data_IF_322305085329
#
_entry.id   IF_322305085329
#
_cell.length_a   1.000
_cell.length_b   1.000
_cell.length_c   1.000
_cell.angle_alpha   90.00
_cell.angle_beta   90.00
_cell.angle_gamma   90.00
#
_symmetry.space_group_name_H-M   'P 1'
#
loop_
_entity.id
_entity.type
_entity.pdbx_description
1 polymer ?
#
# COMPACT_ATOMS: atom_id res chain seq x y z
N UNK A 1 31.30 -37.96 26.42
CA UNK A 1 32.02 -37.97 27.36
C UNK A 1 31.58 -39.25 28.49
N UNK A 2 31.08 -39.74 28.32
CA UNK A 2 30.65 -41.51 29.38
C UNK A 2 31.46 -41.67 29.87
N UNK A 3 31.67 -42.31 31.16
CA UNK A 3 33.06 -42.75 31.32
C UNK A 3 34.16 -41.81 31.85
N UNK A 4 34.11 -41.09 33.19
CA UNK A 4 34.88 -40.47 34.22
C UNK A 4 34.15 -40.14 35.14
N UNK A 5 33.21 -40.55 36.20
CA UNK A 5 33.07 -39.73 37.14
C UNK A 5 32.48 -41.00 38.13
N UNK A 6 32.34 -42.20 38.36
CA UNK A 6 32.31 -43.16 39.18
C UNK A 6 33.93 -43.60 40.43
N UNK A 7 34.46 -43.13 40.39
CA UNK A 7 36.10 -43.44 40.74
C UNK A 7 36.78 -42.38 41.79
N UNK A 8 35.82 -41.64 42.50
CA UNK A 8 36.49 -41.10 43.81
C UNK A 8 35.70 -41.25 44.84
N UNK A 9 35.81 -42.66 45.30
CA UNK A 9 34.72 -42.32 47.10
C UNK A 9 34.92 -44.09 47.25
N UNK A 10 36.15 -44.99 47.49
CA UNK A 10 35.92 -46.40 47.79
C UNK A 10 37.06 -46.56 48.25
N UNK A 11 38.12 -45.68 49.23
CA UNK A 11 39.40 -45.91 50.03
C UNK A 11 39.32 -44.92 51.14
N UNK A 12 39.35 -45.66 52.59
CA UNK A 12 39.20 -45.74 53.79
C UNK A 12 37.92 -45.06 54.67
N UNK A 13 37.42 -46.50 55.26
CA UNK A 13 37.00 -46.63 56.59
C UNK A 13 35.93 -47.78 56.97
N UNK A 14 36.85 -49.03 56.88
CA UNK A 14 36.84 -50.09 57.69
C UNK A 14 36.92 -50.00 59.01
N UNK A 15 36.27 -50.15 59.92
CA UNK A 15 36.40 -50.53 61.41
C UNK A 15 36.74 -49.32 62.45
N UNK A 16 35.19 -48.54 62.64
CA UNK A 16 34.54 -48.52 63.96
C UNK A 16 33.01 -48.11 63.63
N UNK A 17 31.91 -48.33 64.16
CA UNK A 17 30.55 -47.79 65.21
C UNK A 17 29.57 -47.51 63.64
N UNK A 18 28.59 -48.29 63.23
CA UNK A 18 27.56 -47.96 62.96
C UNK A 18 26.56 -46.77 63.51
N UNK A 19 27.21 -45.79 62.82
CA UNK A 19 25.76 -44.71 62.99
C UNK A 19 24.73 -44.30 61.81
N UNK A 20 24.07 -44.94 61.98
CA UNK A 20 22.83 -44.87 61.05
C UNK A 20 22.22 -43.60 60.21
N UNK A 21 22.81 -42.87 60.92
CA UNK A 21 22.62 -41.55 60.31
C UNK A 21 23.40 -41.22 59.16
N UNK A 22 24.61 -42.09 59.23
CA UNK A 22 25.80 -41.92 58.41
C UNK A 22 25.88 -42.02 56.69
N UNK A 23 25.02 -43.72 57.41
CA UNK A 23 24.57 -44.82 56.29
C UNK A 23 23.41 -44.27 55.53
N UNK A 24 22.43 -43.96 55.96
CA UNK A 24 20.88 -43.16 55.25
C UNK A 24 21.25 -42.05 54.59
N UNK A 25 22.50 -41.15 55.07
CA UNK A 25 22.56 -39.91 54.28
C UNK A 25 23.07 -40.43 52.81
N UNK A 26 23.83 -41.40 52.96
CA UNK A 26 24.88 -41.98 51.87
C UNK A 26 24.05 -42.57 50.85
N UNK A 27 22.83 -43.23 51.87
CA UNK A 27 21.63 -43.48 50.77
C UNK A 27 21.00 -42.58 49.71
N UNK A 28 20.58 -41.75 50.90
CA UNK A 28 19.86 -40.34 50.21
C UNK A 28 20.46 -40.08 49.27
N UNK A 29 21.42 -39.66 49.27
CA UNK A 29 22.61 -39.12 48.09
C UNK A 29 22.66 -39.76 47.13
N UNK A 30 22.92 -41.17 47.03
CA UNK A 30 22.64 -42.26 46.11
C UNK A 30 21.95 -42.21 45.05
N UNK A 31 20.34 -42.34 45.91
CA UNK A 31 18.71 -41.67 45.73
C UNK A 31 18.56 -40.70 44.27
N UNK A 32 19.44 -39.26 44.82
CA UNK A 32 19.22 -38.34 44.33
C UNK A 32 20.00 -38.01 43.03
N UNK A 33 21.21 -38.66 43.18
CA UNK A 33 22.37 -39.27 41.93
C UNK A 33 21.85 -39.68 40.90
N UNK A 34 21.22 -40.93 41.19
CA UNK A 34 20.17 -41.59 40.69
C UNK A 34 18.78 -40.65 39.97
N UNK A 35 18.16 -39.92 40.40
CA UNK A 35 17.11 -39.34 40.33
C UNK A 35 17.70 -38.06 39.16
N UNK A 36 19.23 -37.13 39.41
CA UNK A 36 19.32 -36.15 38.98
C UNK A 36 20.05 -36.85 37.42
N UNK A 37 20.55 -38.35 37.13
CA UNK A 37 20.72 -38.75 36.04
C UNK A 37 19.42 -39.19 34.98
N UNK A 38 18.48 -39.51 35.72
CA UNK A 38 17.17 -39.85 35.11
C UNK A 38 16.75 -38.43 34.27
N UNK A 39 17.03 -37.52 35.07
CA UNK A 39 15.88 -36.04 34.55
C UNK A 39 17.32 -35.69 33.24
N UNK A 40 18.43 -35.54 33.48
CA UNK A 40 19.67 -35.10 33.05
C UNK A 40 19.17 -36.04 31.33
N UNK A 41 18.95 -37.49 31.47
CA UNK A 41 18.70 -38.27 30.41
C UNK A 41 17.20 -38.14 30.04
N UNK A 42 16.29 -37.37 30.51
CA UNK A 42 14.97 -36.84 29.92
C UNK A 42 15.01 -35.69 29.33
N UNK A 43 15.91 -34.58 29.66
CA UNK A 43 15.82 -33.42 29.49
C UNK A 43 16.73 -33.50 27.97
N UNK A 44 17.75 -34.45 28.06
CA UNK A 44 18.50 -34.75 26.85
C UNK A 44 17.51 -35.20 25.37
N UNK A 45 16.60 -36.28 25.92
CA UNK A 45 15.68 -36.77 25.06
C UNK A 45 14.80 -35.51 24.74
N UNK A 46 13.92 -35.03 25.25
CA UNK A 46 13.40 -33.69 25.07
C UNK A 46 14.67 -32.75 24.29
N UNK A 47 15.38 -32.42 24.57
CA UNK A 47 16.07 -31.53 23.19
C UNK A 47 16.16 -32.20 21.84
N UNK A 48 16.63 -33.34 22.49
CA UNK A 48 16.68 -34.01 20.58
C UNK A 48 15.53 -34.01 19.74
N UNK A 49 14.24 -34.42 20.97
CA UNK A 49 12.96 -34.16 20.35
C UNK A 49 12.33 -32.73 19.57
N UNK A 50 12.64 -31.62 20.36
CA UNK A 50 13.00 -30.18 20.09
C UNK A 50 13.72 -29.69 18.85
N UNK A 51 15.05 -29.96 18.74
CA UNK A 51 15.69 -30.09 17.58
C UNK A 51 14.90 -30.91 16.24
N UNK A 52 14.72 -31.91 16.32
CA UNK A 52 13.86 -32.81 15.04
C UNK A 52 12.91 -32.03 14.67
N UNK A 53 12.12 -31.49 15.59
CA UNK A 53 10.97 -30.49 15.30
C UNK A 53 11.63 -29.61 14.53
N UNK A 54 12.16 -28.67 15.24
CA UNK A 54 12.90 -27.53 14.52
C UNK A 54 13.42 -27.76 13.25
N UNK A 55 14.16 -28.82 12.99
CA UNK A 55 14.60 -29.32 11.48
C UNK A 55 13.66 -29.38 10.58
N UNK A 56 12.63 -30.41 11.08
CA UNK A 56 11.25 -30.47 10.68
C UNK A 56 10.45 -29.04 10.21
N UNK A 57 10.30 -28.41 11.04
CA UNK A 57 9.53 -27.01 10.73
C UNK A 57 9.94 -26.42 10.01
N UNK A 58 11.73 -25.93 9.74
CA UNK A 58 12.83 -25.37 9.17
C UNK A 58 12.26 -26.20 7.64
N UNK A 59 12.37 -27.18 7.39
CA UNK A 59 12.00 -27.72 6.02
C UNK A 59 11.05 -27.51 5.38
N UNK A 60 9.69 -27.54 6.65
CA UNK A 60 8.35 -27.02 5.66
C UNK A 60 8.74 -25.65 5.24
N UNK A 61 9.22 -24.80 6.02
CA UNK A 61 9.15 -23.57 6.10
C UNK A 61 10.10 -23.28 4.52
N UNK A 62 11.35 -23.77 4.49
CA UNK A 62 11.82 -23.69 3.02
C UNK A 62 11.67 -24.14 1.71
N UNK A 63 10.51 -25.32 2.30
CA UNK A 63 9.49 -25.61 0.85
C UNK A 63 8.48 -24.79 0.81
N UNK A 64 7.60 -24.39 1.48
CA UNK A 64 6.75 -23.52 1.61
C UNK A 64 7.28 -22.35 0.83
N UNK A 65 8.59 -21.54 1.06
CA UNK A 65 9.07 -20.29 0.37
C UNK A 65 9.52 -20.72 -0.71
N UNK A 66 9.74 -21.68 -1.29
CA UNK A 66 10.91 -22.13 -2.55
C UNK A 66 9.54 -21.91 -3.35
N UNK A 67 8.25 -22.86 -3.01
CA UNK A 67 6.69 -22.71 -3.40
C UNK A 67 6.52 -21.31 -3.86
N UNK A 68 6.09 -20.45 -3.06
CA UNK A 68 5.24 -18.85 -2.93
C UNK A 68 6.63 -18.05 -3.95
N UNK A 69 8.33 -18.26 -3.98
CA UNK A 69 9.19 -17.82 -4.75
C UNK A 69 8.67 -17.97 -6.28
N UNK A 70 7.93 -19.53 -6.43
CA UNK A 70 7.45 -19.88 -7.74
C UNK A 70 6.13 -19.29 -8.18
N UNK A 71 5.44 -18.88 -7.56
CA UNK A 71 3.60 -18.50 -7.67
C UNK A 71 3.74 -16.92 -8.07
N UNK A 72 3.39 -16.60 -9.22
CA UNK A 72 3.06 -15.32 -9.91
C UNK A 72 2.30 -14.59 -8.63
N UNK A 73 2.11 -13.66 -8.43
CA UNK A 73 1.75 -12.44 -7.91
C UNK A 73 0.06 -12.89 -7.70
N UNK A 74 -0.76 -13.72 -6.86
CA UNK A 74 -1.75 -14.24 -7.07
C UNK A 74 -3.40 -13.13 -7.38
N UNK A 75 -4.65 -13.62 -7.21
CA UNK A 75 -5.21 -12.72 -7.88
C UNK A 75 -5.81 -11.78 -6.42
N UNK A 76 -5.32 -10.43 -6.73
CA UNK A 76 -5.81 -9.61 -5.08
C UNK A 76 -6.96 -9.85 -4.70
N UNK A 77 -7.72 -10.08 -3.56
CA UNK A 77 -8.66 -9.84 -2.97
C UNK A 77 -8.46 -8.39 -2.01
N UNK A 78 -9.61 -7.55 -2.31
CA UNK A 78 -9.62 -6.11 -1.55
C UNK A 78 -10.80 -6.14 -0.88
N UNK A 79 -10.90 -5.08 0.48
CA UNK A 79 -12.20 -4.66 0.95
C UNK A 79 -12.26 -3.54 1.39
N UNK A 80 -13.27 -2.90 0.73
CA UNK A 80 -13.05 -1.25 1.22
C UNK A 80 -13.23 -1.03 3.01
N UNK A 81 -12.78 -0.31 3.55
CA UNK A 81 -12.58 -0.05 4.48
C UNK A 81 -13.45 1.94 4.48
N UNK A 82 -14.23 1.92 5.41
CA UNK A 82 -14.53 3.80 5.70
C UNK A 82 -13.44 4.01 6.59
N UNK A 83 -12.71 5.35 6.24
CA UNK A 83 -11.15 5.31 7.48
C UNK A 83 -12.51 6.47 8.18
N UNK A 84 -13.07 7.66 7.51
CA UNK A 84 -13.32 8.47 7.93
C UNK A 84 -15.19 9.06 7.25
N UNK A 85 -15.82 9.17 7.85
CA UNK A 85 -17.53 9.32 7.48
C UNK A 85 -18.38 10.15 8.16
N UNK A 86 -18.26 11.33 8.00
CA UNK A 86 -18.81 12.19 8.89
C UNK A 86 -19.68 13.47 7.97
N UNK A 87 -21.38 13.73 8.44
CA UNK A 87 -21.96 14.98 7.91
C UNK A 87 -22.24 15.62 9.12
N UNK A 88 -22.14 16.90 9.07
CA UNK A 88 -23.34 17.79 9.88
C UNK A 88 -23.90 19.23 9.17
N UNK A 89 -24.29 19.58 10.02
CA UNK A 89 -25.49 20.78 9.21
C UNK A 89 -25.33 22.15 10.45
N UNK A 90 -25.43 23.44 9.67
CA UNK A 90 -25.38 24.47 10.71
C UNK A 90 -26.21 25.37 10.34
N UNK A 91 -26.91 26.19 10.92
CA UNK A 91 -28.00 27.23 10.93
C UNK A 91 -27.42 28.76 10.53
N UNK A 92 -27.14 29.07 9.44
CA UNK A 92 -26.96 30.84 9.35
C UNK A 92 -27.96 31.38 9.64
N UNK A 93 -27.80 32.79 9.47
CA UNK A 93 -28.69 34.03 9.38
C UNK A 93 -28.14 34.72 7.93
N UNK A 94 -29.17 34.90 7.53
CA UNK A 94 -28.75 35.59 6.20
C UNK A 94 -28.86 37.46 6.43
N UNK A 95 -27.78 37.73 5.60
CA UNK A 95 -27.54 38.98 6.22
C UNK A 95 -28.53 40.32 5.51
N UNK A 96 -28.95 41.12 6.73
CA UNK A 96 -30.15 41.74 6.36
C UNK A 96 -31.50 40.93 6.53
N UNK A 97 -31.70 39.88 6.62
CA UNK A 97 -32.93 38.89 6.88
C UNK A 97 -33.12 38.36 8.52
N UNK A 98 -34.23 38.31 8.32
CA UNK A 98 -34.17 37.16 9.51
C UNK A 98 -34.61 35.90 9.17
N UNK A 99 -34.50 35.30 8.21
CA UNK A 99 -34.40 34.57 8.19
C UNK A 99 -33.12 33.56 7.83
N UNK A 100 -33.14 32.25 8.63
CA UNK A 100 -32.22 31.29 8.83
C UNK A 100 -31.93 30.24 7.18
N UNK A 101 -31.01 29.93 6.72
CA UNK A 101 -30.69 28.33 6.05
C UNK A 101 -29.74 27.63 6.74
N UNK A 102 -30.26 26.49 6.41
CA UNK A 102 -28.80 25.20 6.67
C UNK A 102 -27.69 25.37 6.04
N UNK A 103 -26.46 25.13 6.29
CA UNK A 103 -25.10 24.78 5.63
C UNK A 103 -24.76 23.27 5.62
N UNK A 104 -25.56 22.32 4.92
CA UNK A 104 -25.19 21.01 5.08
C UNK A 104 -23.27 20.73 4.67
N UNK A 105 -22.60 20.09 5.62
CA UNK A 105 -21.23 19.41 4.95
C UNK A 105 -20.76 18.24 5.84
N UNK A 106 -20.10 17.22 4.53
CA UNK A 106 -19.89 15.98 4.78
C UNK A 106 -17.93 16.07 4.38
N UNK A 107 -17.36 15.26 5.11
CA UNK A 107 -16.11 14.64 4.70
C UNK A 107 -16.20 13.12 4.71
N UNK A 108 -15.87 12.46 3.62
CA UNK A 108 -15.50 10.87 3.68
C UNK A 108 -14.04 10.80 3.03
N UNK A 109 -13.73 9.33 4.15
CA UNK A 109 -12.43 9.15 3.45
C UNK A 109 -12.35 7.25 3.30
N UNK A 110 -12.11 6.85 2.20
CA UNK A 110 -12.26 5.07 1.59
C UNK A 110 -11.06 4.69 1.66
N UNK A 111 -10.73 3.86 2.07
CA UNK A 111 -9.48 2.84 1.55
C UNK A 111 -9.68 1.57 1.26
N UNK A 112 -8.85 1.12 0.18
CA UNK A 112 -8.76 -0.57 0.76
C UNK A 112 -8.33 -1.51 1.76
N UNK A 113 -8.81 -2.44 1.76
CA UNK A 113 -7.81 -3.16 2.82
C UNK A 113 -7.35 -4.89 2.51
N UNK A 114 -6.23 -5.18 1.93
CA UNK A 114 -5.94 -6.11 1.82
C UNK A 114 -5.03 -7.30 2.74
N UNK A 115 -4.44 -8.69 1.71
CA UNK A 115 -3.68 -9.34 3.10
C UNK A 115 -2.41 -8.62 2.96
N UNK A 116 -2.00 -8.01 2.25
CA UNK A 116 -0.47 -7.66 2.53
C UNK A 116 -0.54 -6.11 3.03
N UNK A 117 0.21 -5.64 3.95
CA UNK A 117 0.51 -4.69 5.37
C UNK A 117 1.25 -3.65 4.23
N UNK A 118 2.51 -4.25 3.15
CA UNK A 118 2.85 -3.00 2.08
C UNK A 118 2.13 -2.61 1.38
N UNK A 119 1.07 -3.25 0.94
CA UNK A 119 0.07 -2.66 -0.31
C UNK A 119 -0.69 -1.63 0.76
N UNK A 120 -1.14 -2.13 2.06
CA UNK A 120 -2.04 -1.00 2.55
C UNK A 120 -1.36 -0.05 3.15
N UNK A 121 -0.05 -0.06 3.00
CA UNK A 121 0.42 1.61 3.58
C UNK A 121 0.64 2.42 2.90
N UNK A 122 0.85 1.19 1.18
CA UNK A 122 0.83 2.39 0.35
C UNK A 122 -0.78 3.51 -0.05
N UNK A 123 -1.66 2.65 0.12
CA UNK A 123 -3.12 3.02 0.21
C UNK A 123 -3.34 4.00 1.35
N UNK A 124 -3.19 3.65 2.38
CA UNK A 124 -3.11 4.68 3.07
C UNK A 124 -2.65 5.79 2.90
N UNK A 125 -1.32 5.97 3.00
CA UNK A 125 -0.58 6.87 2.38
C UNK A 125 -1.17 7.77 0.89
N UNK A 126 -1.50 6.89 0.19
CA UNK A 126 -2.70 8.02 -0.86
C UNK A 126 -3.18 8.86 -0.68
N UNK A 127 -4.43 8.04 0.25
CA UNK A 127 -5.31 8.93 1.52
C UNK A 127 -5.31 10.66 2.06
N UNK A 128 -3.79 9.69 2.84
CA UNK A 128 -3.41 10.63 3.34
C UNK A 128 -3.24 11.74 2.70
N UNK A 129 -2.41 11.25 2.03
CA UNK A 129 -1.95 12.65 0.83
C UNK A 129 -2.71 13.33 0.42
N UNK A 130 -3.97 12.66 -0.15
CA UNK A 130 -4.96 13.32 -0.54
C UNK A 130 -5.70 14.33 0.39
N UNK A 131 -5.27 14.47 1.65
CA UNK A 131 -6.37 14.92 2.60
C UNK A 131 -5.68 16.81 2.34
N UNK A 132 -4.30 16.91 1.81
CA UNK A 132 -3.54 18.25 1.44
C UNK A 132 -3.91 18.71 0.32
N UNK A 133 -4.99 19.11 0.01
CA UNK A 133 -5.25 19.88 -1.44
C UNK A 133 -4.27 21.55 -1.59
N UNK A 134 -3.80 22.10 -0.56
CA UNK A 134 -2.57 22.64 -0.70
C UNK A 134 -1.60 22.90 -1.75
N UNK A 135 -1.06 21.76 -1.97
CA UNK A 135 -0.56 21.17 -2.74
C UNK A 135 0.93 21.56 -2.53
N UNK A 136 1.00 21.67 -0.86
CA UNK A 136 2.33 21.27 -0.27
C UNK A 136 3.11 19.89 -0.22
N UNK A 137 3.72 19.95 -0.57
CA UNK A 137 4.65 18.58 -0.54
C UNK A 137 4.97 18.37 0.92
N UNK A 138 4.36 18.15 1.75
CA UNK A 138 4.63 17.81 3.03
C UNK A 138 5.34 16.20 2.87
N UNK A 139 6.32 15.75 3.54
CA UNK A 139 6.96 14.55 3.61
C UNK A 139 5.84 13.99 4.22
N UNK A 140 5.29 12.79 3.80
CA UNK A 140 4.59 11.99 4.71
C UNK A 140 5.50 11.32 5.72
N UNK A 141 5.09 10.63 7.07
CA UNK A 141 5.85 9.80 7.84
C UNK A 141 5.73 8.59 6.95
N UNK A 142 7.40 7.62 7.26
CA UNK A 142 7.33 6.38 6.77
C UNK A 142 6.15 4.88 7.13
N UNK A 143 5.85 5.02 8.13
CA UNK A 143 4.70 4.37 8.63
C UNK A 143 3.31 5.66 8.81
N UNK A 144 2.39 4.93 8.16
CA UNK A 144 0.89 5.50 8.27
C UNK A 144 -0.38 4.62 8.72
N UNK A 145 -0.90 5.18 9.70
CA UNK A 145 -2.01 4.66 10.96
C UNK A 145 -2.98 4.96 10.16
N UNK A 146 -4.39 4.15 10.52
CA UNK A 146 -5.44 4.68 10.15
C UNK A 146 -6.29 5.80 10.64
N UNK A 147 -5.17 5.80 12.17
CA UNK A 147 -5.16 7.03 12.94
C UNK A 147 -4.86 8.61 12.56
N UNK A 148 -4.01 8.40 11.63
CA UNK A 148 -3.30 9.22 11.42
C UNK A 148 -4.23 10.11 9.97
N UNK A 149 -4.81 9.35 9.92
CA UNK A 149 -5.58 9.76 8.16
C UNK A 149 -7.37 10.25 9.03
N UNK A 150 -7.72 9.32 10.32
CA UNK A 150 -8.92 10.36 10.73
C UNK A 150 -8.77 11.24 11.08
N UNK A 151 -7.90 12.01 11.37
CA UNK A 151 -6.88 12.98 12.50
C UNK A 151 -6.80 13.74 11.49
N UNK A 152 -6.40 13.84 10.19
CA UNK A 152 -6.75 14.53 9.08
C UNK A 152 -7.74 15.26 8.61
N UNK A 153 -8.68 13.95 8.13
CA UNK A 153 -9.52 14.36 7.44
C UNK A 153 -10.99 14.82 9.08
N UNK A 154 -10.66 14.78 9.74
CA UNK A 154 -11.63 15.31 11.16
C UNK A 154 -10.81 16.76 11.64
N UNK A 155 -10.04 17.44 11.28
CA UNK A 155 -9.44 18.64 10.61
C UNK A 155 -9.84 19.50 9.51
N UNK A 156 -10.31 18.47 8.67
CA UNK A 156 -11.37 19.18 7.25
C UNK A 156 -12.64 19.08 7.59
N UNK A 157 -12.56 18.43 8.32
CA UNK A 157 -14.51 18.32 8.84
C UNK A 157 -14.77 19.67 10.06
N UNK A 158 -13.76 19.26 10.58
CA UNK A 158 -13.87 20.91 11.78
C UNK A 158 -13.48 22.07 11.12
N UNK A 159 -12.87 22.32 10.16
CA UNK A 159 -12.12 23.34 9.36
C UNK A 159 -13.73 23.98 8.62
N UNK A 160 -14.68 23.20 7.91
CA UNK A 160 -15.63 23.42 7.16
C UNK A 160 -16.68 23.94 7.98
N UNK A 161 -17.07 23.11 9.54
CA UNK A 161 -17.56 24.01 10.64
C UNK A 161 -17.76 25.00 11.15
N UNK A 162 -15.94 25.21 11.37
CA UNK A 162 -16.06 26.25 11.81
C UNK A 162 -16.06 27.81 10.52
N UNK A 163 -15.45 27.57 9.42
CA UNK A 163 -15.11 28.22 8.12
C UNK A 163 -16.81 28.85 7.99
N UNK A 164 -17.56 27.60 7.74
CA UNK A 164 -19.21 27.59 7.02
C UNK A 164 -19.79 28.87 7.94
N UNK A 165 -19.98 29.80 9.17
CA UNK A 165 -20.51 30.84 9.46
C UNK A 165 -20.17 32.36 8.59
N UNK A 166 -18.96 32.08 8.29
CA UNK A 166 -18.19 32.91 7.33
C UNK A 166 -18.25 33.29 6.06
N UNK A 167 -17.93 32.28 5.64
CA UNK A 167 -18.03 31.57 4.08
C UNK A 167 -19.48 31.65 3.34
N UNK A 168 -20.17 31.75 4.29
CA UNK A 168 -21.82 31.40 3.76
C UNK A 168 -21.87 30.56 2.62
N UNK A 169 -21.37 29.05 2.25
CA UNK A 169 -21.62 28.24 1.22
C UNK A 169 -22.73 27.54 1.05
N UNK A 170 -23.24 27.44 0.05
CA UNK A 170 -24.42 26.53 -0.20
C UNK A 170 -24.49 25.14 0.46
N UNK A 171 -23.06 24.51 0.72
CA UNK A 171 -22.50 23.51 1.05
C UNK A 171 -21.26 23.15 1.29
N UNK A 172 -21.00 22.59 1.83
CA UNK A 172 -19.26 22.11 1.98
C UNK A 172 -19.35 20.54 1.64
N UNK A 173 -18.15 19.55 1.17
CA UNK A 173 -18.13 18.30 0.97
C UNK A 173 -16.40 18.02 0.53
N UNK A 174 -16.27 17.11 1.27
CA UNK A 174 -15.10 16.06 0.54
C UNK A 174 -15.16 14.84 0.39
N UNK A 175 -14.68 14.14 -0.51
CA UNK A 175 -15.03 12.79 -0.85
C UNK A 175 -13.49 12.07 -1.14
N UNK A 176 -12.70 11.35 -0.48
CA UNK A 176 -11.61 10.43 -1.04
C UNK A 176 -12.02 8.78 -0.82
N UNK A 177 -11.69 8.76 -2.56
CA UNK A 177 -11.84 7.20 -2.06
C UNK A 177 -10.74 6.57 -3.20
N UNK A 178 -10.53 5.16 -2.37
CA UNK A 178 -9.53 4.36 -3.28
C UNK A 178 -10.36 3.36 -3.72
N UNK A 179 -10.47 3.05 -5.13
CA UNK A 179 -10.81 1.79 -5.89
C UNK A 179 -9.89 0.75 -6.63
N UNK A 180 -10.01 -0.10 -6.94
CA UNK A 180 -9.71 -1.50 -7.53
C UNK A 180 -10.00 -1.25 -8.92
N UNK A 181 -8.54 -1.27 -9.86
CA UNK A 181 -9.02 -1.27 -11.32
C UNK A 181 -8.90 -2.44 -11.89
N UNK A 182 -7.51 -3.06 -11.52
CA UNK A 182 -7.63 -4.96 -12.14
C UNK A 182 -6.13 -4.73 -12.16
N UNK A 183 -5.84 -6.07 -12.44
CA UNK A 183 -4.89 -6.51 -11.94
C UNK A 183 -4.45 -7.11 -12.94
N UNK A 184 -2.74 -7.56 -13.95
CA UNK A 184 -1.95 -8.47 -14.65
C UNK A 184 -1.01 -8.88 -14.17
N UNK A 185 -0.94 -9.98 -13.97
CA UNK A 185 -0.09 -10.84 -12.94
C UNK A 185 0.59 -9.75 -12.04
N UNK A 186 1.66 -9.84 -11.42
CA UNK A 186 2.39 -8.84 -10.84
C UNK A 186 2.14 -7.25 -10.73
N UNK A 187 1.50 -7.18 -12.12
CA UNK A 187 0.71 -5.26 -12.09
C UNK A 187 -0.43 -4.68 -11.47
N UNK A 188 -0.55 -4.34 -10.39
CA UNK A 188 -1.89 -3.88 -9.82
C UNK A 188 -2.16 -2.77 -10.02
N UNK A 189 -3.09 -1.84 -10.48
CA UNK A 189 -4.05 -0.62 -10.95
C UNK A 189 -4.87 -0.53 -9.83
N UNK A 190 -4.76 0.48 -9.03
CA UNK A 190 -6.12 1.35 -8.18
C UNK A 190 -5.84 2.95 -9.38
N UNK A 191 -7.24 3.64 -8.62
CA UNK A 191 -7.71 4.92 -8.45
C UNK A 191 -8.04 5.24 -6.96
N UNK A 192 -7.54 6.83 -6.76
CA UNK A 192 -7.83 7.49 -6.01
C UNK A 192 -8.49 8.17 -6.72
N UNK A 193 -9.95 8.26 -6.24
CA UNK A 193 -10.76 9.79 -6.12
C UNK A 193 -10.70 10.54 -5.26
N UNK A 194 -10.50 12.18 -5.88
CA UNK A 194 -11.44 13.04 -4.81
C UNK A 194 -11.85 13.59 -5.25
N UNK A 195 -13.04 14.70 -4.38
CA UNK A 195 -13.91 15.32 -4.88
C UNK A 195 -14.20 16.49 -3.77
N UNK A 196 -13.80 17.75 -3.90
CA UNK A 196 -14.19 19.20 -3.11
C UNK A 196 -14.50 20.07 -3.56
N UNK A 197 -15.62 20.44 -2.80
CA UNK A 197 -16.80 21.53 -3.00
C UNK A 197 -16.79 22.63 -1.70
N UNK A 198 -16.16 23.47 -2.25
CA UNK A 198 -16.52 24.37 -0.80
C UNK A 198 -17.22 25.63 -1.07
N UNK A 199 -18.13 25.83 -1.87
CA UNK A 199 -18.82 26.43 -2.14
C UNK A 199 -19.04 26.51 -3.98
N UNK A 200 -19.13 27.81 -4.51
CA UNK A 200 -19.52 28.13 -5.78
C UNK A 200 -20.16 27.45 -6.83
N UNK A 201 -19.93 27.68 -7.93
CA UNK A 201 -20.40 26.76 -8.94
C UNK A 201 -20.30 25.84 -9.42
N UNK A 202 -19.08 25.02 -9.24
CA UNK A 202 -19.05 23.12 -9.15
C UNK A 202 -17.83 23.12 -7.91
N UNK A 203 -18.00 21.75 -7.77
CA UNK A 203 -16.74 21.34 -7.12
C UNK A 203 -15.73 21.20 -7.56
N UNK A 204 -14.36 20.49 -7.24
CA UNK A 204 -12.87 19.99 -8.19
C UNK A 204 -13.06 19.02 -7.65
N UNK A 205 -13.03 18.10 -8.98
CA UNK A 205 -12.80 16.81 -8.95
C UNK A 205 -11.32 15.86 -9.53
N UNK A 206 -11.04 15.08 -8.84
CA UNK A 206 -9.63 14.36 -9.43
C UNK A 206 -9.50 12.98 -9.40
N UNK A 207 -9.10 12.22 -10.82
CA UNK A 207 -9.00 10.90 -10.80
C UNK A 207 -6.95 10.62 -10.52
N UNK A 208 -6.51 10.05 -9.68
CA UNK A 208 -5.14 9.54 -9.42
C UNK A 208 -4.92 8.07 -9.62
N UNK A 209 -4.28 7.79 -10.88
CA UNK A 209 -3.91 6.51 -10.89
C UNK A 209 -2.60 5.63 -9.92
N UNK A 210 -2.46 4.76 -9.25
CA UNK A 210 -1.76 3.64 -8.57
C UNK A 210 -1.51 3.10 -9.04
N UNK A 211 -0.47 2.91 -10.02
CA UNK A 211 0.16 1.30 -10.44
C UNK A 211 1.13 0.82 -9.72
N UNK A 212 1.23 0.08 -9.00
CA UNK A 212 2.16 -1.21 -8.01
C UNK A 212 2.84 -2.27 -8.95
N UNK A 213 3.97 -2.15 -9.02
CA UNK A 213 4.65 -3.71 -9.25
C UNK A 213 5.05 -3.94 -7.86
N UNK A 214 4.08 -5.23 -7.87
CA UNK A 214 3.68 -6.18 -6.61
C UNK A 214 5.27 -7.13 -6.09
N UNK A 215 6.15 -7.46 -7.59
CA UNK A 215 7.22 -7.97 -6.73
C UNK A 215 7.99 -6.79 -6.60
N UNK A 216 8.21 -5.82 -6.93
CA UNK A 216 9.43 -4.79 -6.39
C UNK A 216 8.44 -4.01 -5.17
N UNK A 217 7.34 -3.82 -4.85
CA UNK A 217 6.49 -3.51 -3.66
C UNK A 217 6.27 -1.77 -3.67
N UNK A 218 6.41 -1.30 -5.00
CA UNK A 218 6.84 0.32 -5.50
C UNK A 218 5.84 0.25 -6.42
N UNK A 219 5.11 2.02 -6.25
CA UNK A 219 4.80 2.52 -7.05
C UNK A 219 5.38 2.76 -8.67
N UNK A 220 4.87 2.31 -9.86
CA UNK A 220 5.43 2.82 -11.06
C UNK A 220 5.61 4.24 -11.21
N UNK A 221 6.48 4.75 -10.63
CA UNK A 221 6.47 6.10 -11.62
C UNK A 221 6.99 6.55 -12.70
N UNK A 222 6.48 7.52 -13.46
CA UNK A 222 6.50 7.65 -14.63
C UNK A 222 8.39 7.47 -15.34
N UNK A 223 9.52 7.63 -14.15
CA UNK A 223 10.84 7.99 -14.42
C UNK A 223 11.34 6.45 -14.96
N UNK A 224 10.19 5.63 -13.89
CA UNK A 224 10.85 3.99 -13.85
C UNK A 224 9.71 3.26 -15.09
N UNK A 225 8.41 4.27 -15.57
CA UNK A 225 8.16 3.44 -16.41
C UNK A 225 8.51 3.68 -17.89
N UNK A 226 9.02 5.17 -18.19
CA UNK A 226 9.87 5.04 -19.49
C UNK A 226 11.50 5.06 -19.50
N UNK A 227 12.34 4.61 -20.31
CA UNK A 227 13.31 4.32 -20.55
C UNK A 227 14.07 5.78 -20.13
N UNK A 228 15.35 6.15 -19.74
CA UNK A 228 15.81 7.01 -19.36
C UNK A 228 16.10 7.94 -21.01
N UNK A 229 15.92 9.15 -21.08
CA UNK A 229 16.11 9.61 -22.50
C UNK A 229 15.08 9.64 -23.27
N UNK A 230 14.10 8.74 -23.39
CA UNK A 230 12.86 8.64 -23.88
C UNK A 230 11.83 9.32 -23.84
N UNK A 231 11.80 9.99 -22.88
CA UNK A 231 10.26 10.87 -22.25
C UNK A 231 9.80 11.17 -23.25
N UNK A 232 10.70 12.11 -24.58
CA UNK A 232 10.60 13.07 -25.20
C UNK A 232 9.46 12.50 -26.29
N UNK A 233 10.21 11.25 -27.13
CA UNK A 233 9.49 9.92 -27.89
C UNK A 233 8.11 9.78 -27.32
N UNK A 234 7.81 9.66 -26.14
CA UNK A 234 6.31 9.71 -25.52
C UNK A 234 5.85 10.65 -26.03
N UNK A 235 6.04 11.83 -25.20
CA UNK A 235 5.40 13.08 -25.09
C UNK A 235 5.18 13.37 -26.86
N UNK A 236 5.72 13.29 -28.13
CA UNK A 236 5.55 13.21 -29.12
C UNK A 236 4.39 12.36 -29.19
N UNK A 237 4.63 11.01 -28.96
CA UNK A 237 3.25 10.69 -29.32
C UNK A 237 1.65 10.68 -28.59
N UNK A 238 1.98 11.08 -27.50
CA UNK A 238 0.95 11.58 -27.00
C UNK A 238 0.43 13.27 -27.67
N UNK A 239 1.59 14.02 -27.59
CA UNK A 239 1.03 15.23 -28.40
C UNK A 239 0.17 14.99 -29.69
N UNK A 240 0.56 13.96 -30.40
CA UNK A 240 -0.31 13.65 -31.91
C UNK A 240 -1.48 13.29 -31.28
N UNK A 241 -1.75 12.31 -30.31
CA UNK A 241 -2.93 11.83 -29.88
C UNK A 241 -3.92 12.93 -29.20
N UNK A 242 -3.47 13.66 -28.81
CA UNK A 242 -4.01 14.81 -27.98
C UNK A 242 -4.34 16.29 -29.37
N UNK A 243 -3.34 16.42 -30.35
CA UNK A 243 -4.14 17.05 -31.46
C UNK A 243 -4.91 16.36 -32.39
N UNK A 244 -4.92 14.73 -32.89
CA UNK A 244 -6.16 13.44 -33.37
C UNK A 244 -7.63 14.12 -32.51
N UNK A 245 -7.23 14.23 -30.73
CA UNK A 245 -8.93 14.01 -30.15
C UNK A 245 -9.31 15.73 -30.65
N UNK A 246 -8.36 16.55 -30.07
CA UNK A 246 -9.19 17.85 -30.66
C UNK A 246 -9.61 18.19 -32.37
N UNK A 247 -8.81 17.71 -33.29
CA UNK A 247 -9.47 17.32 -34.73
C UNK A 247 -10.94 16.65 -34.60
N UNK A 248 -11.22 15.72 -33.87
CA UNK A 248 -12.22 14.47 -34.12
C UNK A 248 -13.38 15.63 -33.50
N UNK A 249 -12.72 16.30 -32.30
CA UNK A 249 -13.71 17.56 -31.60
C UNK A 249 -14.34 18.52 -32.53
N UNK A 250 -13.65 19.02 -33.53
CA UNK A 250 -13.93 20.15 -34.29
C UNK A 250 -13.24 21.63 -33.60
N UNK A 251 -12.34 20.97 -32.50
CA UNK A 251 -11.66 22.09 -31.44
C UNK A 251 -9.89 21.83 -31.98
N UNK A 252 -9.30 23.09 -31.70
CA UNK A 252 -7.77 23.10 -31.34
C UNK A 252 -7.22 22.73 -29.87
N UNK A 253 -5.86 22.30 -30.19
CA UNK A 253 -5.24 22.01 -29.07
C UNK A 253 -5.15 23.50 -27.81
N UNK A 254 -5.75 23.50 -26.70
CA UNK A 254 -5.80 24.67 -25.82
C UNK A 254 -4.50 25.19 -25.33
N UNK A 255 -2.93 23.87 -25.92
CA UNK A 255 -2.07 24.31 -25.20
C UNK A 255 -0.94 24.56 -26.51
N UNK A 256 -0.01 24.96 -26.65
CA UNK A 256 1.39 24.76 -27.69
C UNK A 256 2.19 23.28 -27.13
N UNK A 257 2.46 22.80 -28.15
CA UNK A 257 3.48 21.80 -28.39
C UNK A 257 4.69 21.98 -27.12
N UNK A 258 5.52 23.25 -26.95
CA UNK A 258 6.57 23.61 -25.87
C UNK A 258 6.28 23.11 -24.47
N UNK A 259 4.83 23.61 -23.97
CA UNK A 259 4.39 23.68 -23.06
C UNK A 259 3.52 22.15 -22.78
N UNK A 260 3.41 21.54 -23.53
CA UNK A 260 2.96 20.22 -23.28
C UNK A 260 4.00 19.47 -22.40
N UNK A 261 3.14 18.78 -21.70
CA UNK A 261 4.00 17.53 -20.64
C UNK A 261 4.22 16.19 -20.63
N UNK A 262 4.37 15.19 -20.36
CA UNK A 262 4.07 13.89 -20.37
C UNK A 262 3.41 13.62 -19.04
N UNK A 263 2.11 13.36 -18.73
CA UNK A 263 1.15 13.54 -17.45
C UNK A 263 2.07 12.46 -16.69
N UNK A 264 2.67 12.61 -15.13
CA UNK A 264 2.73 11.47 -14.58
C UNK A 264 1.35 10.40 -13.73
N UNK A 265 0.10 10.61 -14.26
CA UNK A 265 -0.56 10.12 -13.92
C UNK A 265 -1.53 9.18 -15.59
N UNK A 266 -0.91 7.73 -14.95
CA UNK A 266 -1.32 6.82 -16.26
C UNK A 266 -1.42 5.71 -15.36
N UNK A 267 -1.97 4.74 -16.41
CA UNK A 267 -2.55 3.70 -15.93
C UNK A 267 -2.23 2.26 -17.33
N UNK A 268 -2.41 1.42 -16.89
CA UNK A 268 -1.90 0.28 -18.40
C UNK A 268 -3.55 -0.29 -19.03
N UNK A 269 -3.64 -0.76 -19.91
CA UNK A 269 -4.51 -1.11 -20.56
C UNK A 269 -3.92 -2.38 -21.90
N UNK A 270 -4.72 -3.39 -22.02
CA UNK A 270 -4.62 -4.14 -23.31
C UNK A 270 -3.91 -3.30 -24.44
N UNK A 271 -3.97 -2.40 -24.97
CA UNK A 271 -3.90 -1.87 -26.10
C UNK A 271 -2.79 -0.46 -26.17
N UNK A 272 -2.68 -0.02 -24.67
CA UNK A 272 -1.46 0.78 -24.33
C UNK A 272 -1.08 1.09 -22.92
N UNK A 273 -0.42 2.32 -22.91
CA UNK A 273 -0.63 2.92 -21.49
C UNK A 273 -1.48 4.31 -21.43
N UNK A 274 -2.31 5.00 -21.14
CA UNK A 274 -3.59 5.93 -21.26
C UNK A 274 -2.50 7.15 -20.27
N UNK A 275 -2.95 8.23 -20.09
CA UNK A 275 -2.36 9.13 -19.32
C UNK A 275 -3.09 10.00 -19.29
N UNK A 276 -3.83 10.54 -17.73
CA UNK A 276 -4.78 11.79 -17.97
C UNK A 276 -3.89 12.76 -17.27
N UNK A 277 -4.72 13.75 -17.84
CA UNK A 277 -4.55 15.06 -17.52
C UNK A 277 -5.75 15.90 -16.80
N UNK A 278 -5.72 16.30 -15.41
CA UNK A 278 -7.22 16.45 -14.36
C UNK A 278 -7.47 18.15 -15.58
N UNK A 279 -9.09 18.41 -15.29
CA UNK A 279 -9.84 19.53 -15.74
C UNK A 279 -8.70 20.83 -15.85
N UNK A 280 -8.54 21.91 -16.84
CA UNK A 280 -8.53 22.49 -16.82
C UNK A 280 -7.11 22.50 -17.78
N UNK A 281 -6.56 21.65 -17.40
CA UNK A 281 -5.30 21.37 -18.11
C UNK A 281 -4.69 21.12 -19.47
N UNK A 282 -5.53 20.54 -20.07
CA UNK A 282 -5.62 20.04 -21.70
C UNK A 282 -6.78 20.56 -22.17
N UNK A 283 -8.26 20.33 -21.75
CA UNK A 283 -9.61 21.23 -21.58
C UNK A 283 -10.58 21.22 -20.65
N UNK A 284 -11.61 22.02 -21.75
CA UNK A 284 -12.51 22.92 -20.45
C UNK A 284 -12.70 22.13 -18.94
N UNK A 285 -13.43 22.31 -17.92
CA UNK A 285 -14.16 21.38 -17.13
C UNK A 285 -15.36 20.71 -17.44
N UNK A 286 -16.10 21.14 -18.59
CA UNK A 286 -17.43 20.46 -19.15
C UNK A 286 -16.97 19.49 -19.98
N UNK A 287 -15.83 19.17 -20.29
CA UNK A 287 -14.92 17.83 -20.87
C UNK A 287 -14.84 16.96 -20.38
N UNK A 288 -14.51 17.30 -18.69
CA UNK A 288 -13.84 16.54 -17.75
C UNK A 288 -12.42 16.44 -18.23
N UNK A 289 -11.95 15.39 -17.77
CA UNK A 289 -10.48 14.60 -17.74
C UNK A 289 -9.89 14.28 -19.15
N UNK A 290 -8.72 15.02 -19.22
CA UNK A 290 -8.24 14.08 -20.79
C UNK A 290 -7.48 12.84 -20.84
N UNK A 291 -7.93 11.73 -21.18
CA UNK A 291 -7.62 11.11 -21.83
C UNK A 291 -6.61 10.36 -22.89
N UNK A 292 -5.21 10.29 -22.96
CA UNK A 292 -4.28 10.06 -24.38
C UNK A 292 -3.96 8.78 -24.02
N UNK A 293 -4.33 7.90 -25.21
CA UNK A 293 -3.52 6.80 -25.27
C UNK A 293 -2.55 6.58 -25.68
N UNK A 294 -1.09 5.77 -25.29
CA UNK A 294 -0.08 5.70 -26.31
C UNK A 294 -0.20 4.26 -26.08
N UNK A 295 -0.60 4.01 -27.59
CA UNK A 295 -0.20 2.01 -28.01
C UNK A 295 0.79 1.50 -27.04
N UNK A 296 1.00 0.42 -27.44
CA UNK A 296 1.93 -0.03 -27.30
C UNK A 296 2.93 -0.27 -28.44
N UNK A 297 2.05 -0.27 -29.82
CA UNK A 297 2.60 -0.16 -31.33
C UNK A 297 3.95 0.86 -31.02
N UNK A 298 3.41 1.94 -30.70
CA UNK A 298 4.73 3.21 -30.46
C UNK A 298 4.97 3.46 -29.47
N UNK A 299 5.07 2.87 -28.54
CA UNK A 299 5.72 3.13 -27.38
C UNK A 299 6.60 2.49 -26.56
N UNK A 300 6.05 0.77 -27.27
CA UNK A 300 6.97 -0.30 -26.49
C UNK A 300 8.15 -0.25 -25.97
N UNK A 301 9.22 -0.12 -27.29
CA UNK A 301 10.29 0.41 -27.34
C UNK A 301 10.94 1.28 -26.41
N UNK A 302 10.15 2.52 -26.12
CA UNK A 302 10.58 3.31 -25.34
C UNK A 302 10.42 2.60 -23.49
N UNK A 303 9.65 1.92 -23.37
CA UNK A 303 8.95 1.74 -21.68
C UNK A 303 10.14 0.58 -21.16
N UNK A 304 10.70 1.20 -20.08
CA UNK A 304 11.43 -0.10 -19.47
C UNK A 304 11.06 -1.17 -19.89
N UNK A 305 12.04 -2.06 -19.87
CA UNK A 305 11.68 -3.88 -20.06
C UNK A 305 10.94 -3.91 -19.42
N UNK A 306 10.99 -4.51 -18.07
CA UNK A 306 10.29 -4.71 -17.15
C UNK A 306 8.03 -4.24 -17.24
N UNK A 307 8.07 -3.20 -18.29
CA UNK A 307 6.99 -2.92 -18.80
C UNK A 307 6.40 -3.14 -19.98
N UNK A 308 7.56 -3.54 -21.02
CA UNK A 308 7.51 -3.77 -22.21
C UNK A 308 6.01 -4.96 -22.49
N UNK A 309 5.35 -5.08 -23.32
CA UNK A 309 4.89 -6.00 -23.94
C UNK A 309 5.92 -6.74 -25.02
N UNK A 310 5.43 -8.37 -24.90
CA UNK A 310 6.44 -9.50 -25.53
C UNK A 310 5.00 -10.36 -26.07
N UNK A 311 5.56 -11.16 -26.84
CA UNK A 311 4.82 -12.58 -27.60
C UNK A 311 4.07 -12.69 -26.22
N UNK A 312 4.20 -13.18 -25.24
CA UNK A 312 3.85 -13.74 -24.13
C UNK A 312 2.64 -13.26 -23.58
N UNK A 313 2.55 -11.54 -24.43
CA UNK A 313 1.34 -10.79 -23.57
C UNK A 313 0.17 -10.63 -25.17
N UNK A 314 0.94 -11.46 -26.35
CA UNK A 314 -0.11 -11.40 -27.51
C UNK A 314 0.54 -10.33 -28.31
N UNK A 315 1.33 -9.52 -28.01
CA UNK A 315 2.16 -7.90 -28.58
C UNK A 315 2.78 -9.26 -30.04
N UNK A 316 2.91 -8.07 -30.85
CA UNK A 316 3.94 -8.49 -32.09
C UNK A 316 4.08 -7.45 -32.91
N UNK A 317 5.20 -6.96 -32.76
CA UNK A 317 6.01 -6.09 -33.16
C UNK A 317 5.47 -5.52 -34.75
N UNK A 318 5.44 -4.98 -35.14
CA UNK A 318 4.68 -4.32 -36.50
C UNK A 318 5.36 -4.20 -37.24
N UNK A 319 5.26 -5.21 -38.73
CA UNK A 319 6.62 -5.32 -39.76
C UNK A 319 6.75 -3.75 -40.23
#
# INVERSE_FOLDING_TARGET
MKKKLVLVLMTAFALAACNDDTSKKLSDAENKVSQLEANIAAKDENLKQLQQSYDELKTQYDTLKADTDKQDFPGLRVEAKSLFDKTGTIQIKEDGSSETRNIDYGVTATTLVTRYDWLNQILLKAVLAAADDSGTSKKLPDNVTEEDVEQAYAAIFNQFKEGAPESKPISLQKTTEVRYVGQKESLLTFNLQTYLFEGGAHGMMSTHYINIDADKKTIISLNNLVQKGNLNKVRDVLWEAYQQRSNMLGTEPTVKKKDFKVSNNFYFTADGIVFVYPVYELASYAEGEVELLASYYQINQFLAKDYQQTAKDGFKEAK
#
